data_IF_210834069370
#
_entry.id   IF_210834069370
#
_cell.length_a   1.000
_cell.length_b   1.000
_cell.length_c   1.000
_cell.angle_alpha   90.00
_cell.angle_beta   90.00
_cell.angle_gamma   90.00
#
_symmetry.space_group_name_H-M   'P 1'
#
loop_
_entity.id
_entity.type
_entity.pdbx_description
1 polymer ?
#
# COMPACT_ATOMS: atom_id res chain seq x y z
N UNK A 1 -1.07 9.45 -0.06
CA UNK A 1 0.13 10.82 0.36
C UNK A 1 0.83 10.98 -1.00
N UNK A 2 1.44 9.58 -1.47
CA UNK A 2 2.50 9.14 -2.27
C UNK A 2 1.84 10.16 -4.05
N UNK A 3 1.11 9.72 -4.37
CA UNK A 3 0.42 10.39 -5.53
C UNK A 3 0.40 11.67 -5.87
N UNK A 4 0.17 12.73 -4.80
CA UNK A 4 0.46 14.10 -4.94
C UNK A 4 1.40 14.64 -5.28
N UNK A 5 2.68 13.84 -4.47
CA UNK A 5 4.03 14.37 -4.81
C UNK A 5 4.56 13.82 -6.20
N UNK A 6 3.97 12.70 -6.63
CA UNK A 6 4.59 12.14 -8.30
C UNK A 6 3.61 12.83 -9.01
N UNK A 7 2.60 13.58 -9.09
CA UNK A 7 2.23 14.34 -9.81
C UNK A 7 3.05 15.80 -10.01
N UNK A 8 3.80 15.95 -9.31
CA UNK A 8 4.65 17.50 -9.53
C UNK A 8 5.85 16.94 -10.98
N UNK A 9 5.88 17.30 -12.24
CA UNK A 9 6.62 16.67 -12.92
C UNK A 9 7.80 16.83 -12.52
N UNK A 10 8.77 17.75 -11.53
CA UNK A 10 10.29 17.51 -11.30
C UNK A 10 10.48 16.55 -10.20
N UNK A 11 9.74 16.02 -9.57
CA UNK A 11 9.29 15.06 -8.45
C UNK A 11 9.47 13.29 -9.14
N UNK A 12 8.71 13.33 -10.00
CA UNK A 12 8.72 11.93 -11.02
C UNK A 12 9.83 12.10 -11.98
N UNK A 13 10.37 12.79 -12.40
CA UNK A 13 11.60 12.59 -13.34
C UNK A 13 12.93 12.27 -12.64
N UNK A 14 13.22 13.27 -11.07
CA UNK A 14 13.55 13.00 -10.39
C UNK A 14 13.62 11.61 -9.93
N UNK A 15 12.48 10.95 -9.17
CA UNK A 15 12.73 9.73 -9.26
C UNK A 15 12.88 8.49 -10.29
N UNK A 16 12.01 8.70 -11.23
CA UNK A 16 12.64 8.03 -12.70
C UNK A 16 14.02 7.99 -12.82
N UNK A 17 14.95 9.09 -12.96
CA UNK A 17 16.19 9.70 -12.99
C UNK A 17 17.47 8.46 -12.11
N UNK A 18 17.05 8.23 -10.92
CA UNK A 18 17.79 8.06 -9.84
C UNK A 18 18.17 6.39 -10.10
N UNK A 19 20.06 6.37 -9.42
CA UNK A 19 20.17 5.22 -9.63
C UNK A 19 19.69 4.15 -8.10
N UNK A 20 19.51 5.24 -7.88
CA UNK A 20 18.77 4.03 -6.29
C UNK A 20 17.33 3.52 -6.25
N UNK A 21 17.51 2.06 -5.66
CA UNK A 21 16.30 1.07 -5.79
C UNK A 21 15.14 1.80 -5.41
N UNK A 22 14.12 1.86 -6.25
CA UNK A 22 12.69 2.21 -5.87
C UNK A 22 11.99 1.01 -5.38
N UNK A 23 11.30 1.27 -4.04
CA UNK A 23 10.75 0.09 -3.56
C UNK A 23 9.27 0.49 -2.87
N UNK A 24 8.21 0.21 -3.45
CA UNK A 24 7.30 0.58 -2.89
C UNK A 24 6.53 -0.56 -2.23
N UNK A 25 6.52 0.01 -0.63
CA UNK A 25 5.73 -1.05 0.65
C UNK A 25 4.13 -1.16 0.15
N UNK A 26 3.47 -1.87 -0.18
CA UNK A 26 1.63 -1.59 -0.32
C UNK A 26 1.29 -1.53 0.97
N UNK A 27 0.26 -0.72 1.14
CA UNK A 27 -0.56 -0.62 2.42
C UNK A 27 -1.47 -1.61 2.46
N UNK A 28 -1.61 -2.19 3.68
CA UNK A 28 -2.12 -3.57 4.27
C UNK A 28 -3.75 -3.01 3.70
N UNK A 29 -4.01 -1.69 4.58
CA UNK A 29 -5.58 -1.93 4.16
C UNK A 29 -5.74 -0.69 3.32
N UNK A 30 -7.00 -0.60 3.12
CA UNK A 30 -7.20 1.08 2.28
C UNK A 30 -7.57 1.93 3.25
N UNK A 31 -7.75 3.15 2.88
CA UNK A 31 -8.47 4.69 3.17
C UNK A 31 -9.19 5.14 2.70
N UNK A 32 -10.41 5.16 4.02
CA UNK A 32 -12.12 5.65 3.35
C UNK A 32 -11.77 6.69 2.95
N UNK A 33 -12.41 6.84 1.46
CA UNK A 33 -12.18 8.18 0.59
C UNK A 33 -10.91 8.58 -0.64
N UNK A 34 -9.58 7.45 -0.24
CA UNK A 34 -8.80 7.90 -1.09
C UNK A 34 -8.54 7.10 -1.90
N UNK A 35 -8.15 5.47 -1.37
CA UNK A 35 -7.99 3.74 -2.03
C UNK A 35 -9.02 3.06 -1.55
N UNK A 36 -10.04 3.53 -0.92
CA UNK A 36 -11.55 2.59 -1.08
C UNK A 36 -11.36 1.35 -1.94
N UNK A 37 -11.68 0.13 -1.95
CA UNK A 37 -11.79 -0.84 -2.81
C UNK A 37 -10.29 -0.77 -3.56
N UNK A 38 -9.55 -0.43 -3.66
CA UNK A 38 -8.36 -0.13 -4.61
C UNK A 38 -8.00 -1.89 -4.02
N UNK A 39 -7.02 -3.05 -5.11
CA UNK A 39 -6.06 -4.40 -4.81
C UNK A 39 -5.10 -3.09 -5.03
N UNK A 40 -3.94 -4.42 -4.50
CA UNK A 40 -2.66 -3.85 -4.60
C UNK A 40 -2.13 -3.67 -5.88
N UNK A 41 -2.74 -4.75 -6.85
CA UNK A 41 -2.41 -4.20 -8.25
C UNK A 41 -3.13 -2.58 -8.82
N UNK A 42 -4.19 -1.89 -8.52
CA UNK A 42 -4.51 -0.74 -8.19
C UNK A 42 -3.80 0.08 -7.70
N UNK A 43 -2.88 -0.29 -6.68
CA UNK A 43 -2.31 0.61 -6.28
C UNK A 43 -0.59 0.90 -7.38
N UNK A 44 -0.31 -0.42 -7.26
CA UNK A 44 0.81 -0.04 -8.47
C UNK A 44 0.70 0.46 -9.84
N UNK A 45 -0.77 0.06 -10.40
CA UNK A 45 -0.87 0.47 -11.80
C UNK A 45 -1.11 2.31 -11.49
N UNK A 46 -1.39 3.04 -10.50
CA UNK A 46 -1.78 4.35 -10.02
C UNK A 46 -0.63 5.09 -10.35
N UNK A 47 0.80 4.34 -9.54
CA UNK A 47 2.08 4.72 -9.25
C UNK A 47 2.64 4.98 -10.95
N UNK A 48 2.50 3.92 -11.33
CA UNK A 48 2.88 3.64 -12.57
C UNK A 48 2.62 4.49 -14.02
N UNK A 49 0.87 4.80 -14.00
CA UNK A 49 0.61 5.97 -14.85
C UNK A 49 0.96 7.29 -14.63
N UNK A 50 1.90 7.76 -13.32
CA UNK A 50 2.39 9.10 -13.27
C UNK A 50 3.37 9.22 -13.56
N UNK A 51 4.38 8.46 -14.52
CA UNK A 51 5.33 8.53 -15.04
C UNK A 51 5.62 7.98 -16.82
N UNK A 52 6.39 8.50 -17.44
CA UNK A 52 6.42 8.25 -18.94
C UNK A 52 7.84 7.04 -18.90
N UNK A 53 8.20 6.75 -17.49
CA UNK A 53 9.36 5.47 -17.15
C UNK A 53 9.01 5.13 -15.80
N UNK A 54 9.87 3.51 -15.94
CA UNK A 54 9.55 2.76 -14.97
C UNK A 54 10.12 3.49 -13.56
N UNK A 55 9.12 3.84 -12.98
CA UNK A 55 9.04 4.40 -11.39
C UNK A 55 9.55 3.76 -10.08
N UNK A 56 9.56 1.99 -10.55
CA UNK A 56 9.35 1.03 -9.57
C UNK A 56 10.84 0.28 -9.80
N UNK A 57 11.41 -0.56 -9.24
CA UNK A 57 12.30 -1.18 -9.56
C UNK A 57 11.61 -2.82 -8.27
N UNK A 58 11.48 -2.59 -7.19
CA UNK A 58 10.62 -3.66 -6.67
C UNK A 58 9.01 -3.22 -6.01
N UNK A 59 7.97 -3.89 -5.62
CA UNK A 59 6.56 -4.06 -5.08
C UNK A 59 6.87 -5.39 -3.84
N UNK A 60 6.63 -4.52 -2.46
CA UNK A 60 6.52 -5.26 -1.35
C UNK A 60 4.79 -5.25 -0.88
N UNK A 61 4.43 -6.63 -1.07
CA UNK A 61 2.97 -6.78 -0.81
C UNK A 61 2.74 -7.80 0.15
N UNK A 62 1.66 -7.07 0.98
CA UNK A 62 1.47 -7.91 2.54
C UNK A 62 0.58 -8.92 2.18
N UNK A 63 0.55 -10.58 2.18
CA UNK A 63 -0.57 -11.79 2.01
C UNK A 63 -0.42 -12.44 3.52
N UNK A 64 -1.53 -12.33 4.27
CA UNK A 64 -2.04 -12.73 5.29
C UNK A 64 -3.39 -13.16 4.97
N UNK A 65 -3.72 -14.35 5.78
CA UNK A 65 -5.07 -15.17 5.72
C UNK A 65 -6.06 -14.42 6.03
N UNK A 66 -6.78 -13.81 5.22
CA UNK A 66 -8.04 -12.83 5.63
C UNK A 66 -8.93 -13.50 6.82
N UNK A 67 -8.71 -14.75 7.56
CA UNK A 67 -9.39 -15.02 8.63
C UNK A 67 -8.41 -14.01 9.67
N UNK A 68 -7.30 -14.17 9.86
CA UNK A 68 -6.48 -13.53 10.78
C UNK A 68 -7.00 -11.89 10.80
N UNK A 69 -7.32 -11.19 9.98
CA UNK A 69 -7.14 -9.98 9.99
C UNK A 69 -7.88 -9.40 11.20
N UNK A 70 -7.87 -9.19 12.24
CA UNK A 70 -8.71 -8.33 12.83
C UNK A 70 -8.03 -6.52 12.79
N UNK A 71 -9.40 -5.97 12.52
CA UNK A 71 -9.48 -4.85 12.15
C UNK A 71 -9.16 -4.07 13.80
N UNK A 72 -8.33 -3.22 13.38
CA UNK A 72 -7.57 -2.23 15.07
C UNK A 72 -8.58 -1.50 14.95
N UNK A 73 -9.11 -1.02 14.37
CA UNK A 73 -10.90 -0.51 14.20
C UNK A 73 -12.14 -0.97 14.63
N UNK A 74 -12.39 -1.74 15.44
CA UNK A 74 -13.70 -1.88 15.61
C UNK A 74 -14.62 -0.68 15.76
N UNK A 75 -15.84 -0.23 15.16
CA UNK A 75 -16.45 0.95 15.33
C UNK A 75 -16.74 1.39 16.72
N UNK A 76 -16.05 1.95 17.58
CA UNK A 76 -16.76 2.52 18.29
C UNK A 76 -16.84 3.48 18.34
N UNK A 77 -18.48 4.34 19.13
CA UNK A 77 -18.75 5.61 18.74
C UNK A 77 -17.67 6.42 19.00
N UNK A 78 -16.47 6.43 19.03
CA UNK A 78 -15.59 7.04 19.35
C UNK A 78 -14.68 7.40 18.07
N UNK A 79 -15.06 7.06 16.53
CA UNK A 79 -14.46 7.41 15.50
C UNK A 79 -14.33 9.11 14.80
N UNK A 80 -13.55 9.62 15.59
CA UNK A 80 -13.31 11.37 15.66
C UNK A 80 -12.69 10.92 14.68
N UNK A 81 -13.05 11.61 13.37
CA UNK A 81 -11.62 12.09 12.60
C UNK A 81 -11.77 13.16 12.37
N UNK A 82 -11.19 13.53 14.07
CA UNK A 82 -10.54 14.47 14.77
C UNK A 82 -9.73 15.50 13.62
N UNK A 83 -9.36 15.07 12.35
CA UNK A 83 -8.08 15.72 12.07
C UNK A 83 -8.08 16.46 11.16
N UNK A 84 -10.04 16.78 10.43
CA UNK A 84 -10.03 17.74 9.27
C UNK A 84 -11.51 18.36 9.50
N UNK A 85 -11.33 18.88 10.03
CA UNK A 85 -12.80 20.50 10.20
C UNK A 85 -13.92 19.10 11.05
N UNK A 86 -13.98 20.09 12.12
CA UNK A 86 -15.49 20.43 13.14
C UNK A 86 -16.57 19.60 12.47
N UNK A 87 -17.02 18.64 11.51
CA UNK A 87 -18.06 18.04 10.87
C UNK A 87 -18.35 16.48 12.21
N UNK A 88 -19.26 16.86 12.66
CA UNK A 88 -19.96 15.92 13.22
C UNK A 88 -20.41 14.69 12.38
N UNK A 89 -19.53 13.71 12.38
CA UNK A 89 -19.91 12.34 12.29
C UNK A 89 -21.09 11.90 12.37
N UNK A 90 -22.71 11.65 12.00
CA UNK A 90 -23.87 11.52 12.15
C UNK A 90 -23.73 9.97 12.82
N UNK A 91 -25.39 9.36 13.48
CA UNK A 91 -25.00 8.23 13.62
C UNK A 91 -25.43 7.40 11.88
N UNK A 92 -25.80 8.54 10.99
CA UNK A 92 -26.24 7.82 9.65
C UNK A 92 -25.10 7.78 8.97
N UNK A 93 -23.62 8.69 9.35
CA UNK A 93 -22.29 8.21 8.96
C UNK A 93 -21.88 7.00 8.95
N UNK A 94 -21.77 6.67 10.19
CA UNK A 94 -21.55 5.71 10.85
C UNK A 94 -22.34 4.33 10.08
N UNK A 95 -23.98 4.20 10.13
CA UNK A 95 -24.03 3.09 9.36
C UNK A 95 -23.86 3.37 7.88
N UNK A 96 -23.60 4.29 7.48
CA UNK A 96 -23.06 4.31 6.42
C UNK A 96 -21.20 3.29 5.81
N UNK A 97 -20.54 4.23 6.84
CA UNK A 97 -19.44 3.54 7.24
C UNK A 97 -19.64 1.81 7.59
N UNK A 98 -20.33 1.36 8.41
CA UNK A 98 -20.16 0.52 8.78
C UNK A 98 -20.57 -0.98 7.13
N UNK A 99 -20.73 -0.10 5.86
CA UNK A 99 -21.03 -0.60 4.60
C UNK A 99 -19.84 -0.31 4.10
N UNK A 100 -18.99 0.86 4.83
CA UNK A 100 -17.86 1.03 3.92
C UNK A 100 -16.56 0.44 4.59
N UNK A 101 -16.25 -1.32 4.37
CA UNK A 101 -15.65 -1.49 5.39
C UNK A 101 -14.04 -0.80 4.37
N UNK A 102 -13.01 -0.36 5.68
CA UNK A 102 -11.84 -0.18 5.81
C UNK A 102 -11.49 -2.15 5.52
N UNK A 103 -11.24 -2.36 4.87
CA UNK A 103 -10.71 -3.54 4.33
C UNK A 103 -9.26 -4.05 4.06
N UNK A 104 -8.81 -5.50 3.88
CA UNK A 104 -7.46 -6.06 3.56
C UNK A 104 -7.53 -5.51 2.20
N UNK A 105 -6.58 -5.00 1.80
CA UNK A 105 -6.20 -4.87 0.72
C UNK A 105 -6.30 -5.94 -0.02
N UNK A 106 -6.89 -6.31 -1.25
CA UNK A 106 -6.74 -7.50 -2.14
C UNK A 106 -5.46 -8.16 -2.63
N UNK A 107 -4.88 -9.22 -2.69
CA UNK A 107 -3.09 -9.24 -3.02
C UNK A 107 -3.33 -10.70 -3.00
N UNK A 108 -4.83 -11.24 -4.01
CA UNK A 108 -4.77 -12.46 -4.95
C UNK A 108 -3.55 -12.75 -5.85
N UNK A 109 -3.73 -14.67 -6.26
CA UNK A 109 -2.95 -14.53 -7.27
C UNK A 109 -2.98 -13.59 -8.78
N UNK A 110 -4.42 -13.32 -8.74
CA UNK A 110 -4.45 -12.22 -10.22
C UNK A 110 -3.97 -11.58 -10.01
N UNK A 111 -3.60 -10.51 -8.80
CA UNK A 111 -3.03 -9.40 -8.46
C UNK A 111 -2.01 -8.96 -8.63
N UNK A 112 -0.97 -10.59 -8.26
CA UNK A 112 0.34 -10.24 -8.18
C UNK A 112 1.03 -10.62 -9.29
N UNK A 113 0.00 -11.54 -10.09
CA UNK A 113 0.34 -11.84 -12.25
C UNK A 113 0.19 -10.43 -12.63
N UNK A 114 -0.30 -9.79 -12.06
CA UNK A 114 -0.52 -8.50 -12.88
C UNK A 114 0.81 -7.39 -12.41
N UNK A 115 1.18 -7.43 -11.82
CA UNK A 115 2.29 -6.39 -11.16
C UNK A 115 3.47 -6.98 -11.44
N UNK A 116 3.89 -8.58 -11.84
CA UNK A 116 4.53 -8.90 -11.67
C UNK A 116 4.66 -8.67 -13.63
N UNK A 117 3.89 -8.08 -14.22
CA UNK A 117 4.54 -7.95 -15.78
C UNK A 117 4.93 -6.43 -15.91
N UNK A 118 4.67 -5.84 -14.48
CA UNK A 118 5.50 -4.24 -14.93
C UNK A 118 6.00 -4.05 -13.91
N UNK A 119 6.75 -4.83 -12.97
CA UNK A 119 7.95 -4.66 -12.01
C UNK A 119 8.45 -5.30 -11.59
N UNK A 120 9.75 -5.33 -12.18
CA UNK A 120 10.84 -6.49 -11.98
C UNK A 120 10.93 -7.40 -10.66
N UNK A 121 10.38 -6.99 -9.67
CA UNK A 121 10.74 -7.64 -8.36
C UNK A 121 9.55 -7.24 -7.59
N UNK A 122 8.63 -8.49 -7.37
CA UNK A 122 7.53 -8.41 -6.97
C UNK A 122 7.72 -9.54 -4.85
N UNK A 123 7.81 -9.14 -3.94
CA UNK A 123 7.81 -10.11 -2.82
C UNK A 123 6.80 -9.83 -2.14
N UNK A 124 5.97 -11.00 -2.03
CA UNK A 124 5.01 -11.10 -1.02
C UNK A 124 5.04 -12.18 0.20
N UNK A 125 5.06 -11.16 1.09
CA UNK A 125 5.46 -11.82 2.51
C UNK A 125 4.21 -12.01 3.87
N UNK A 126 3.85 -12.26 4.64
CA UNK A 126 3.49 -11.95 6.15
C UNK A 126 4.43 -11.01 6.23
N UNK A 127 3.74 -9.25 6.81
CA UNK A 127 3.71 -8.47 7.63
C UNK A 127 3.04 -8.33 8.35
N UNK A 128 2.26 -9.29 9.25
CA UNK A 128 1.89 -8.99 9.85
C UNK A 128 2.39 -8.41 11.60
N UNK A 129 1.83 -7.14 12.01
CA UNK A 129 2.85 -6.74 12.98
C UNK A 129 1.76 -6.89 14.46
N UNK A 130 2.58 -7.22 15.36
CA UNK A 130 2.15 -7.48 16.54
C UNK A 130 1.37 -6.60 17.65
N UNK A 131 1.60 -5.56 16.90
CA UNK A 131 0.95 -4.33 17.94
C UNK A 131 -0.68 -3.98 16.91
N UNK A 132 -0.67 -4.14 15.52
CA UNK A 132 -1.84 -4.01 14.71
C UNK A 132 -1.72 -4.06 13.56
N UNK A 133 -3.10 -4.85 12.91
CA UNK A 133 -2.95 -5.65 11.56
C UNK A 133 -2.52 -4.51 10.42
N UNK A 134 -2.91 -2.81 11.02
CA UNK A 134 -2.50 -2.40 9.71
C UNK A 134 -0.98 -1.60 9.98
N UNK A 135 -0.49 -2.09 10.71
CA UNK A 135 0.87 -1.60 10.83
C UNK A 135 1.98 -3.09 9.99
N UNK A 136 2.79 -2.61 9.55
CA UNK A 136 3.55 -3.58 9.67
C UNK A 136 4.67 -3.94 10.28
N UNK A 137 5.32 -5.30 10.35
CA UNK A 137 6.23 -5.99 10.86
C UNK A 137 7.53 -5.29 10.78
N UNK A 138 8.21 -4.24 11.95
CA UNK A 138 9.24 -3.96 10.74
C UNK A 138 10.53 -4.65 10.85
N UNK A 139 10.49 -6.10 11.53
CA UNK A 139 11.50 -7.13 11.24
C UNK A 139 11.84 -7.55 10.01
N UNK A 140 10.37 -8.53 10.06
CA UNK A 140 10.18 -8.76 8.42
C UNK A 140 10.01 -7.68 7.48
N UNK A 141 9.81 -6.17 7.27
CA UNK A 141 9.72 -5.72 6.32
C UNK A 141 11.36 -4.80 6.61
N UNK A 142 12.44 -5.34 7.00
CA UNK A 142 13.71 -5.04 6.97
C UNK A 142 14.38 -6.17 6.65
N UNK A 143 14.05 -7.15 6.35
CA UNK A 143 14.59 -8.57 5.77
C UNK A 143 13.62 -8.25 4.30
N UNK A 144 13.15 -8.19 4.46
CA UNK A 144 12.24 -7.92 2.76
C UNK A 144 13.09 -6.85 1.71
N UNK A 145 13.64 -5.83 2.19
CA UNK A 145 13.93 -4.92 2.02
C UNK A 145 15.52 -5.07 1.29
N UNK A 146 15.93 -5.91 2.78
CA UNK A 146 17.57 -6.09 2.24
C UNK A 146 17.54 -6.92 1.35
N UNK A 147 16.34 -8.88 0.96
CA UNK A 147 16.12 -9.38 -0.05
C UNK A 147 16.32 -8.70 -1.36
N UNK A 148 15.01 -7.39 -1.32
CA UNK A 148 14.92 -6.88 -2.40
C UNK A 148 16.25 -6.23 -2.93
N UNK A 149 16.84 -5.39 -2.59
CA UNK A 149 18.24 -4.92 -2.44
C UNK A 149 19.27 -5.53 -2.81
N UNK A 150 19.15 -7.08 -3.20
CA UNK A 150 20.05 -8.02 -2.88
C UNK A 150 19.69 -8.42 -4.74
N UNK A 151 18.49 -8.70 -4.87
CA UNK A 151 17.97 -9.57 -6.44
C UNK A 151 18.03 -7.60 -6.62
N UNK A 152 17.96 -6.89 -7.04
CA UNK A 152 17.44 -5.97 -7.50
C UNK A 152 19.74 -5.36 -7.92
N UNK A 153 20.45 -5.24 -7.04
CA UNK A 153 21.46 -5.28 -7.46
C UNK A 153 22.38 -6.40 -8.26
N UNK A 154 21.89 -7.70 -7.96
CA UNK A 154 22.21 -8.74 -9.18
C UNK A 154 21.60 -8.54 -10.22
N UNK A 155 20.13 -8.09 -10.50
CA UNK A 155 20.08 -8.07 -11.93
C UNK A 155 20.46 -6.71 -12.70
N UNK A 156 21.55 -6.13 -11.80
CA UNK A 156 22.07 -4.84 -12.51
C UNK A 156 23.17 -4.92 -13.00
N UNK A 157 23.89 -6.34 -12.67
CA UNK A 157 24.76 -6.57 -13.52
C UNK A 157 25.47 -7.81 -14.29
#
# INVERSE_FOLDING_TARGET
>A
SIVPNLQVPGIARALAGTHAVRVFVCPKIDSLGETQGMSVADHVDQLLSLASSPLLDAVLVHHADASEFVYPYAPGPAYRTSALAGDVVTARDIDTAKRAPFGPIQAGEREISRIEQSVPVVLVRDFTGSESAAVHDVKALASALEEVLDQCRSARR
#
